data_IF_600115761567
#
_entry.id   IF_600115761567
#
_cell.length_a   1.000
_cell.length_b   1.000
_cell.length_c   1.000
_cell.angle_alpha   90.00
_cell.angle_beta   90.00
_cell.angle_gamma   90.00
#
_symmetry.space_group_name_H-M   'P 1'
#
loop_
_entity.id
_entity.type
_entity.pdbx_description
1 polymer ?
#
# COMPACT_ATOMS: atom_id res chain seq x y z
N UNK A 1 -9.68 -14.19 -8.03
CA UNK A 1 -8.42 -13.72 -7.25
C UNK A 1 -6.98 -15.10 -7.62
N UNK A 2 -7.37 -15.71 -8.76
CA UNK A 2 -5.96 -16.74 -9.25
C UNK A 2 -5.56 -15.93 -10.18
N UNK A 3 -4.93 -14.44 -10.42
CA UNK A 3 -4.47 -13.71 -11.85
C UNK A 3 -4.00 -12.29 -11.38
N UNK A 4 -4.62 -11.82 -10.01
CA UNK A 4 -3.96 -10.19 -9.55
C UNK A 4 -3.77 -10.58 -8.37
N UNK A 5 -3.26 -9.24 -7.73
CA UNK A 5 -2.45 -9.20 -6.45
C UNK A 5 -3.57 -7.74 -6.05
N UNK A 6 -3.57 -7.48 -4.69
CA UNK A 6 -3.69 -5.91 -4.46
C UNK A 6 -2.73 -5.57 -3.25
N UNK A 7 -2.67 -4.37 -3.13
CA UNK A 7 -1.44 -3.78 -2.26
C UNK A 7 -1.91 -2.68 -1.76
N UNK A 8 -2.04 -2.26 -0.62
CA UNK A 8 -2.05 -0.81 0.20
C UNK A 8 -0.97 -0.41 0.73
N UNK A 9 -0.06 0.71 0.09
CA UNK A 9 0.54 1.28 0.10
C UNK A 9 0.90 2.78 0.94
N UNK A 10 1.32 2.80 1.90
CA UNK A 10 1.96 3.78 2.80
C UNK A 10 3.73 4.74 2.52
N UNK A 11 3.20 5.50 1.36
CA UNK A 11 5.13 6.09 0.76
C UNK A 11 4.62 6.84 2.31
N UNK A 12 6.46 6.95 2.83
CA UNK A 12 6.96 8.01 3.96
C UNK A 12 8.01 8.80 3.73
N UNK A 13 7.45 9.52 2.79
CA UNK A 13 8.70 10.95 2.72
C UNK A 13 9.58 11.65 3.67
N UNK A 14 8.49 11.63 4.50
CA UNK A 14 8.80 12.08 6.05
C UNK A 14 9.47 11.50 6.68
N UNK A 15 10.03 10.07 6.57
CA UNK A 15 10.74 9.40 7.40
C UNK A 15 12.56 9.13 6.31
N UNK A 16 11.85 9.16 4.91
CA UNK A 16 12.82 8.68 3.89
C UNK A 16 14.03 10.22 3.54
N UNK A 17 13.49 10.99 4.28
CA UNK A 17 13.98 12.68 3.93
C UNK A 17 15.18 12.52 4.84
N UNK A 18 14.68 11.81 6.02
CA UNK A 18 15.85 12.01 7.33
C UNK A 18 17.07 10.59 7.13
N UNK A 19 16.99 10.05 6.07
CA UNK A 19 18.20 8.85 5.80
C UNK A 19 19.21 9.43 5.78
N UNK A 20 20.27 9.38 6.92
CA UNK A 20 21.64 9.29 6.05
C UNK A 20 21.99 9.46 4.40
N UNK A 21 23.42 9.48 4.05
CA UNK A 21 23.77 9.31 2.95
C UNK A 21 24.10 7.67 3.35
N UNK A 22 24.65 7.34 4.44
CA UNK A 22 24.62 6.25 4.30
C UNK A 22 23.69 5.20 4.16
N UNK A 23 22.56 5.55 4.70
CA UNK A 23 21.00 5.05 5.02
C UNK A 23 20.60 4.13 3.75
N UNK A 24 20.68 5.32 2.53
CA UNK A 24 20.26 4.89 1.59
C UNK A 24 20.82 4.35 0.60
N UNK A 25 22.62 4.38 0.82
CA UNK A 25 23.30 3.47 -0.09
C UNK A 25 23.22 2.36 0.21
N UNK A 26 23.16 2.03 1.83
CA UNK A 26 22.68 0.94 2.32
C UNK A 26 21.09 -0.17 1.86
N UNK A 27 20.34 0.58 2.03
CA UNK A 27 18.93 0.47 1.75
C UNK A 27 18.84 0.21 -0.04
N UNK A 28 19.46 0.95 -0.66
CA UNK A 28 19.78 0.32 -2.04
C UNK A 28 20.44 -0.93 -2.24
N UNK A 29 21.47 -1.22 -1.77
CA UNK A 29 22.21 -2.10 -1.70
C UNK A 29 21.72 -3.74 -1.42
N UNK A 30 20.84 -3.59 -0.41
CA UNK A 30 20.33 -4.91 -0.25
C UNK A 30 19.03 -5.23 -1.75
N UNK A 31 18.63 -3.92 -2.48
CA UNK A 31 17.76 -4.10 -3.36
C UNK A 31 18.40 -5.04 -4.64
N UNK A 32 19.83 -3.83 -5.23
CA UNK A 32 20.83 -3.78 -6.50
C UNK A 32 21.94 -3.88 -6.15
N UNK A 33 22.51 -3.95 -6.98
CA UNK A 33 24.39 -4.02 -7.17
C UNK A 33 24.59 -2.63 -6.68
N UNK A 34 25.03 -2.32 -6.31
CA UNK A 34 25.61 -0.23 -6.07
C UNK A 34 26.29 -0.18 -6.86
N UNK A 35 26.82 0.95 -7.57
CA UNK A 35 27.98 1.85 -8.03
C UNK A 35 29.55 1.26 -7.55
N UNK A 36 30.37 1.50 -8.14
CA UNK A 36 31.50 1.17 -7.65
C UNK A 36 32.04 2.33 -6.62
N UNK A 37 31.32 3.91 -6.57
CA UNK A 37 31.49 4.43 -5.68
C UNK A 37 30.55 4.07 -4.17
N UNK A 38 29.68 3.55 -4.40
CA UNK A 38 28.79 3.20 -3.50
C UNK A 38 29.07 1.93 -2.65
N UNK A 39 30.12 0.88 -3.07
CA UNK A 39 30.90 -0.14 -2.65
C UNK A 39 32.01 0.48 -1.61
N UNK A 40 32.57 0.71 -2.46
CA UNK A 40 33.59 1.60 -1.58
C UNK A 40 33.47 2.28 -0.04
N UNK A 41 32.15 3.41 -0.47
CA UNK A 41 31.92 4.24 0.47
C UNK A 41 31.07 3.32 1.62
N UNK A 42 30.25 1.82 0.99
CA UNK A 42 29.90 1.33 2.21
C UNK A 42 31.18 0.57 3.34
N UNK A 43 32.45 0.27 2.26
CA UNK A 43 33.95 -0.64 2.62
C UNK A 43 34.59 0.80 3.41
N UNK A 44 34.08 1.90 3.59
CA UNK A 44 34.81 2.99 4.58
C UNK A 44 36.02 3.33 3.91
N UNK A 45 36.43 3.41 2.39
CA UNK A 45 37.28 4.02 1.46
C UNK A 45 37.20 5.34 1.27
N UNK A 46 38.47 5.97 1.37
CA UNK A 46 38.00 7.68 0.91
C UNK A 46 37.65 7.72 -0.54
N UNK A 47 37.16 8.53 -0.68
CA UNK A 47 36.89 9.29 -2.11
C UNK A 47 36.90 10.64 -1.94
N UNK A 48 37.49 11.00 -3.46
CA UNK A 48 37.81 12.34 -3.55
C UNK A 48 36.54 13.21 -4.31
N UNK A 49 36.74 14.32 -4.05
CA UNK A 49 35.44 15.59 -3.93
C UNK A 49 34.78 15.55 -4.97
N UNK A 50 35.30 15.06 -6.30
CA UNK A 50 34.46 14.47 -7.79
C UNK A 50 34.03 13.28 -7.48
N UNK A 51 34.42 12.19 -6.44
CA UNK A 51 33.94 10.58 -6.60
C UNK A 51 32.52 10.80 -5.30
N UNK A 52 32.55 12.12 -4.48
CA UNK A 52 31.53 11.63 -3.75
C UNK A 52 30.66 13.00 -4.30
N UNK A 53 30.60 13.82 -5.74
CA UNK A 53 29.62 15.28 -6.42
C UNK A 53 28.58 13.67 -7.00
N UNK A 54 29.41 12.99 -7.50
CA UNK A 54 28.63 11.40 -8.22
C UNK A 54 27.97 10.66 -7.48
N UNK A 55 28.51 10.40 -6.19
CA UNK A 55 27.97 9.37 -5.55
C UNK A 55 26.54 10.29 -4.85
N UNK A 56 26.89 11.28 -4.61
CA UNK A 56 25.65 12.03 -3.79
C UNK A 56 24.63 12.25 -5.04
N UNK A 57 24.86 12.42 -6.21
CA UNK A 57 23.68 12.42 -7.12
C UNK A 57 23.15 11.30 -7.37
N UNK A 58 23.73 10.30 -7.17
CA UNK A 58 23.06 8.52 -7.24
C UNK A 58 22.22 8.63 -5.77
N UNK A 59 23.36 8.88 -4.65
CA UNK A 59 22.04 8.96 -3.81
C UNK A 59 20.81 9.64 -3.90
N UNK A 60 20.68 10.35 -4.41
CA UNK A 60 19.49 11.57 -4.90
C UNK A 60 18.15 11.02 -5.16
N UNK A 61 18.77 10.44 -6.18
CA UNK A 61 18.50 9.19 -7.73
C UNK A 61 17.39 7.94 -6.70
N UNK A 62 18.20 7.47 -6.01
CA UNK A 62 17.98 5.98 -4.90
C UNK A 62 17.07 6.49 -4.20
N UNK A 63 17.23 7.62 -3.25
CA UNK A 63 16.22 8.07 -2.34
C UNK A 63 14.84 8.52 -3.01
N UNK A 64 14.91 9.15 -4.09
CA UNK A 64 13.65 9.20 -4.99
C UNK A 64 12.99 7.91 -4.97
N UNK A 65 13.46 7.03 -5.62
CA UNK A 65 13.36 5.57 -6.37
C UNK A 65 12.68 4.54 -5.17
N UNK A 66 13.90 4.51 -3.98
CA UNK A 66 12.76 3.83 -2.94
C UNK A 66 11.56 4.36 -2.25
N UNK A 67 11.20 5.87 -2.65
CA UNK A 67 9.62 6.58 -2.06
C UNK A 67 9.08 5.92 -3.53
N UNK A 68 9.30 5.70 -4.67
CA UNK A 68 8.69 5.86 -5.74
C UNK A 68 7.87 4.26 -6.08
N UNK A 69 6.06 4.18 -6.51
CA UNK A 69 5.33 3.30 -6.15
C UNK A 69 5.28 2.55 -7.48
N UNK A 70 6.32 3.34 -8.96
CA UNK A 70 6.11 2.98 -9.85
C UNK A 70 7.58 2.01 -10.17
N UNK A 71 8.45 2.14 -9.17
CA UNK A 71 10.09 1.43 -9.05
C UNK A 71 9.60 0.12 -8.16
N UNK A 72 8.64 0.22 -6.86
CA UNK A 72 8.38 -0.44 -5.89
C UNK A 72 7.22 -1.91 -6.79
N UNK A 73 6.72 -1.11 -7.74
CA UNK A 73 5.87 -2.39 -8.53
C UNK A 73 6.59 -3.06 -9.27
N UNK A 74 7.60 -2.12 -10.22
CA UNK A 74 8.43 -2.79 -11.32
C UNK A 74 9.36 -3.91 -10.99
N UNK A 75 10.09 -3.62 -9.47
CA UNK A 75 10.54 -4.63 -8.38
C UNK A 75 9.99 -5.75 -8.29
N UNK A 76 8.60 -5.75 -7.77
CA UNK A 76 8.06 -6.56 -7.42
C UNK A 76 7.40 -7.57 -8.52
N UNK A 77 6.58 -6.84 -9.54
CA UNK A 77 6.40 -7.33 -11.20
C UNK A 77 7.14 -8.50 -11.46
N UNK A 78 8.54 -7.61 -11.86
CA UNK A 78 9.03 -8.43 -12.63
C UNK A 78 10.40 -9.70 -11.64
N UNK A 79 10.37 -9.64 -10.34
CA UNK A 79 10.73 -10.75 -9.89
C UNK A 79 9.62 -11.69 -9.52
N UNK A 80 8.44 -11.87 -9.84
CA UNK A 80 7.14 -12.46 -9.95
C UNK A 80 7.03 -13.05 -11.45
N UNK A 81 6.88 -12.15 -12.32
CA UNK A 81 7.05 -12.69 -13.70
C UNK A 81 8.21 -13.81 -14.08
N UNK A 82 9.66 -13.61 -13.47
CA UNK A 82 10.94 -14.19 -13.36
C UNK A 82 10.70 -15.37 -13.04
N UNK A 83 10.36 -15.85 -11.77
CA UNK A 83 9.67 -16.79 -10.91
C UNK A 83 9.38 -17.95 -11.40
N UNK A 84 7.62 -17.00 -11.80
CA UNK A 84 6.55 -18.05 -12.84
C UNK A 84 7.00 -18.35 -13.97
N UNK A 85 7.53 -17.51 -14.78
CA UNK A 85 8.14 -17.99 -16.08
C UNK A 85 9.13 -19.31 -16.03
N UNK A 86 9.93 -19.14 -14.87
CA UNK A 86 11.37 -19.94 -14.38
C UNK A 86 10.53 -21.88 -13.91
N UNK A 87 9.71 -21.41 -13.43
CA UNK A 87 8.49 -22.38 -12.78
C UNK A 87 7.85 -23.06 -14.07
N UNK A 88 7.16 -22.25 -14.64
CA UNK A 88 6.57 -22.94 -16.34
C UNK A 88 7.18 -23.47 -16.79
N UNK A 89 8.28 -23.30 -17.34
CA UNK A 89 9.73 -23.51 -18.16
C UNK A 89 9.24 -22.64 -19.61
N UNK A 90 8.62 -21.61 -19.31
CA UNK A 90 8.39 -20.54 -20.59
C UNK A 90 8.98 -19.45 -20.42
N UNK A 91 8.80 -18.93 -21.51
CA UNK A 91 9.42 -17.36 -21.70
C UNK A 91 8.78 -16.32 -22.33
N UNK A 92 8.65 -14.81 -21.94
CA UNK A 92 7.77 -13.70 -22.36
C UNK A 92 6.91 -13.22 -21.21
N UNK A 93 5.75 -12.58 -21.64
CA UNK A 93 5.48 -11.58 -20.90
C UNK A 93 4.10 -12.53 -20.04
N UNK A 94 4.47 -11.96 -18.56
CA UNK A 94 3.54 -12.80 -17.57
C UNK A 94 2.22 -12.25 -16.96
N UNK A 95 2.10 -10.50 -17.18
CA UNK A 95 1.51 -9.72 -16.90
C UNK A 95 0.33 -9.11 -17.94
N UNK A 96 -0.82 -9.23 -17.72
CA UNK A 96 -1.78 -9.16 -19.18
C UNK A 96 -1.53 -7.21 -19.50
N UNK A 97 -0.87 -6.33 -18.27
CA UNK A 97 -0.92 -4.57 -18.69
C UNK A 97 -0.36 -4.38 -17.32
N UNK A 98 -0.06 -3.06 -17.38
CA UNK A 98 0.27 -1.71 -16.57
C UNK A 98 -0.37 -2.39 -14.80
N UNK A 99 0.05 -1.76 -14.29
CA UNK A 99 -0.70 -2.00 -12.82
C UNK A 99 -1.39 -0.95 -12.65
N UNK A 100 -2.57 -0.94 -11.81
CA UNK A 100 -3.44 -0.01 -11.47
C UNK A 100 -3.01 0.77 -10.10
N UNK A 101 -3.01 1.82 -9.97
CA UNK A 101 -2.67 3.08 -8.68
C UNK A 101 -3.53 3.77 -8.35
N UNK A 102 -4.62 3.66 -7.17
CA UNK A 102 -5.35 5.13 -6.95
C UNK A 102 -4.90 5.18 -5.54
N UNK A 103 -5.09 6.85 -5.50
CA UNK A 103 -4.27 7.63 -4.16
C UNK A 103 -5.43 7.06 -3.37
N UNK A 104 -5.44 7.28 -2.02
CA UNK A 104 -6.37 7.17 -0.96
C UNK A 104 -5.99 8.44 0.07
N UNK A 105 -7.16 8.93 -0.41
CA UNK A 105 -7.12 10.49 0.28
C UNK A 105 -7.57 11.12 1.66
N UNK A 106 -8.30 9.98 2.70
CA UNK A 106 -8.82 10.22 3.74
C UNK A 106 -8.61 8.90 4.44
N UNK A 107 -8.87 8.49 5.46
CA UNK A 107 -9.25 7.41 6.50
C UNK A 107 -10.52 6.94 6.33
N UNK A 108 -11.68 7.09 5.17
CA UNK A 108 -12.54 6.77 4.65
C UNK A 108 -12.45 5.59 3.26
N UNK A 109 -11.76 6.58 2.61
CA UNK A 109 -11.18 5.43 1.94
C UNK A 109 -10.17 4.57 2.14
N UNK A 110 -8.99 4.91 2.71
CA UNK A 110 -8.41 3.99 3.62
C UNK A 110 -8.55 2.74 3.73
N UNK A 111 -9.17 2.59 4.58
CA UNK A 111 -10.21 1.64 5.59
C UNK A 111 -11.49 0.78 4.74
N UNK A 112 -11.57 1.50 3.77
CA UNK A 112 -12.64 1.15 2.90
C UNK A 112 -11.87 0.02 1.80
N UNK A 113 -10.45 0.18 1.43
CA UNK A 113 -9.33 0.34 0.21
C UNK A 113 -9.01 -1.37 1.42
N UNK A 114 -8.28 -1.25 2.73
CA UNK A 114 -8.30 -2.20 3.05
C UNK A 114 -9.04 -3.22 3.35
N UNK A 115 -10.38 -2.83 3.94
CA UNK A 115 -11.13 -3.80 3.98
C UNK A 115 -12.06 -4.75 2.87
N UNK A 116 -12.04 -4.32 1.25
CA UNK A 116 -11.88 -4.66 0.36
C UNK A 116 -11.05 -5.65 0.04
N UNK A 117 -9.36 -5.00 0.66
CA UNK A 117 -8.93 -6.33 -0.02
C UNK A 117 -8.45 -7.09 0.63
N UNK A 118 -8.75 -7.19 1.97
CA UNK A 118 -8.72 -8.59 2.91
C UNK A 118 -9.64 -9.40 2.68
N UNK A 119 -11.27 -8.70 2.55
CA UNK A 119 -12.50 -9.67 2.09
C UNK A 119 -12.32 -10.01 0.91
N UNK A 120 -10.97 -10.04 0.28
CA UNK A 120 -11.29 -10.05 -1.47
C UNK A 120 -11.21 -11.79 -1.53
N UNK A 121 -9.89 -12.40 -0.49
CA UNK A 121 -10.18 -13.98 -0.41
C UNK A 121 -11.40 -14.60 -0.09
N UNK A 122 -11.99 -14.24 0.54
CA UNK A 122 -13.50 -14.55 0.75
C UNK A 122 -14.34 -14.15 -0.59
N UNK A 123 -14.75 -13.16 -0.74
CA UNK A 123 -15.21 -13.10 -2.42
C UNK A 123 -14.97 -13.98 -3.31
N UNK A 124 -13.82 -14.55 -3.39
CA UNK A 124 -13.16 -15.31 -4.49
C UNK A 124 -13.24 -16.27 -4.32
N UNK A 125 -14.06 -17.61 -2.84
CA UNK A 125 -14.11 -18.14 -2.38
C UNK A 125 -12.82 -19.01 -2.08
N UNK A 126 -11.95 -18.24 -2.18
CA UNK A 126 -10.31 -18.91 -1.55
C UNK A 126 -10.42 -19.29 -0.45
N UNK A 127 -11.19 -18.36 0.44
CA UNK A 127 -11.11 -18.74 2.27
C UNK A 127 -12.68 -18.54 2.64
N UNK A 128 -13.04 -19.53 3.81
CA UNK A 128 -14.19 -18.80 4.07
C UNK A 128 -14.44 -17.61 5.36
N UNK A 129 -13.25 -17.78 5.85
CA UNK A 129 -13.01 -16.31 7.07
C UNK A 129 -11.64 -15.42 6.65
N UNK A 130 -11.39 -14.30 7.44
CA UNK A 130 -10.21 -13.46 7.49
C UNK A 130 -8.96 -14.27 7.98
N UNK A 131 -9.31 -15.50 8.76
CA UNK A 131 -8.22 -15.80 9.73
C UNK A 131 -7.61 -17.22 8.35
N UNK A 132 -8.51 -17.84 8.05
CA UNK A 132 -7.94 -18.63 6.73
C UNK A 132 -7.70 -17.89 5.51
N UNK A 133 -7.67 -16.74 5.48
CA UNK A 133 -6.98 -16.03 4.50
C UNK A 133 -5.96 -15.91 4.01
N UNK A 134 -5.15 -17.08 3.84
CA UNK A 134 -3.64 -17.09 3.35
C UNK A 134 -2.87 -15.96 2.85
N UNK A 135 -1.98 -15.28 2.97
CA UNK A 135 -1.19 -14.48 2.21
C UNK A 135 -1.77 -13.46 2.49
N UNK A 136 -2.53 -12.92 3.37
CA UNK A 136 -3.06 -11.30 3.32
C UNK A 136 -2.61 -10.32 4.80
N UNK A 137 -2.79 -9.94 4.72
CA UNK A 137 -2.70 -8.49 5.81
C UNK A 137 -3.47 -9.11 7.05
N UNK A 138 -4.84 -9.12 7.23
CA UNK A 138 -5.69 -9.18 8.11
C UNK A 138 -5.23 -10.43 9.07
N UNK A 139 -4.89 -11.83 7.63
CA UNK A 139 -4.66 -12.89 8.84
C UNK A 139 -3.29 -12.85 9.82
N UNK A 140 -2.60 -11.90 9.20
CA UNK A 140 -0.81 -11.45 10.03
C UNK A 140 -1.51 -11.16 10.94
N UNK A 141 -2.70 -9.58 11.23
CA UNK A 141 -2.81 -8.81 12.12
C UNK A 141 -3.57 -9.98 13.11
N UNK A 142 -4.52 -10.89 12.85
CA UNK A 142 -5.14 -12.07 13.86
C UNK A 142 -4.34 -12.79 14.38
N UNK A 143 -3.25 -13.03 13.84
CA UNK A 143 -2.00 -13.93 14.50
C UNK A 143 -0.99 -13.09 15.21
N UNK A 144 -1.14 -12.10 15.10
CA UNK A 144 -0.20 -11.16 16.60
C UNK A 144 -1.16 -10.97 17.38
N UNK A 145 -2.50 -10.81 17.39
CA UNK A 145 -3.13 -10.47 18.69
C UNK A 145 -3.50 -11.49 19.04
N UNK A 146 -3.94 -13.15 18.46
CA UNK A 146 -3.94 -14.56 18.92
C UNK A 146 -2.73 -14.82 19.74
N UNK A 147 -1.52 -14.97 18.83
CA UNK A 147 -0.51 -15.56 19.55
C UNK A 147 0.85 -14.66 20.35
N UNK A 148 0.53 -13.93 20.73
CA UNK A 148 1.31 -12.54 21.30
C UNK A 148 2.94 -12.39 20.57
N UNK A 149 2.60 -12.56 19.14
CA UNK A 149 3.70 -12.67 18.42
C UNK A 149 4.11 -10.93 17.94
N UNK A 150 5.38 -10.85 18.21
CA UNK A 150 6.06 -9.61 17.80
C UNK A 150 5.79 -9.11 16.17
N UNK A 151 4.95 -7.71 16.39
CA UNK A 151 5.10 -7.38 14.73
C UNK A 151 5.94 -6.91 14.21
N UNK A 152 5.95 -7.35 12.86
CA UNK A 152 6.32 -7.44 11.73
C UNK A 152 6.66 -5.86 11.45
N UNK A 153 8.00 -5.42 10.70
CA UNK A 153 8.57 -4.10 10.39
C UNK A 153 7.77 -3.90 9.10
N UNK A 154 6.96 -4.43 8.57
CA UNK A 154 6.51 -4.68 7.30
C UNK A 154 5.11 -3.89 7.50
N UNK A 155 4.16 -3.93 7.96
CA UNK A 155 3.20 -3.12 7.88
C UNK A 155 2.77 -2.40 9.08
N UNK A 156 2.00 -1.22 8.52
CA UNK A 156 1.44 0.22 9.44
C UNK A 156 0.87 -0.67 10.71
N UNK A 157 1.67 0.22 11.69
CA UNK A 157 0.62 -0.35 13.12
C UNK A 157 -0.84 0.39 12.97
N UNK A 158 -1.74 -0.17 13.80
CA UNK A 158 -2.71 0.41 14.15
C UNK A 158 -2.81 1.55 16.15
N UNK A 159 -2.53 2.29 15.62
CA UNK A 159 -1.83 3.64 16.49
C UNK A 159 -3.25 3.90 18.00
N UNK A 160 -4.09 3.49 17.42
CA UNK A 160 -5.43 3.93 18.30
C UNK A 160 -5.61 5.64 18.37
N UNK A 161 -6.17 6.14 18.96
CA UNK A 161 -6.82 7.47 19.48
C UNK A 161 -5.38 8.40 19.75
N UNK A 162 -4.28 8.13 19.91
CA UNK A 162 -3.13 8.53 20.26
C UNK A 162 -2.54 9.55 19.24
N UNK A 163 -2.74 10.98 20.13
CA UNK A 163 -2.48 11.70 19.28
C UNK A 163 -1.21 12.29 18.80
N UNK A 164 -0.63 12.21 17.35
CA UNK A 164 0.63 12.34 16.88
C UNK A 164 1.35 11.28 16.85
N UNK A 165 0.55 9.98 16.91
CA UNK A 165 1.40 8.81 16.90
C UNK A 165 1.26 8.36 15.25
N UNK A 166 2.20 8.11 15.06
CA UNK A 166 2.72 7.77 13.25
C UNK A 166 1.93 5.76 12.88
N UNK A 167 0.70 6.10 12.35
CA UNK A 167 0.24 4.83 11.73
C UNK A 167 -1.15 5.02 11.80
N UNK A 168 -2.11 3.55 11.63
CA UNK A 168 -3.62 3.84 11.09
C UNK A 168 -4.14 3.93 12.45
N UNK A 169 -4.86 5.60 12.49
CA UNK A 169 -5.32 6.70 13.81
C UNK A 169 -6.61 5.41 14.10
N UNK A 170 -6.75 4.49 14.30
CA UNK A 170 -7.74 3.02 14.72
C UNK A 170 -7.08 2.20 15.70
N UNK A 171 -8.20 1.41 16.42
CA UNK A 171 -7.93 0.28 17.16
C UNK A 171 -7.80 -0.81 16.04
N UNK A 172 -6.52 -1.82 15.90
CA UNK A 172 -6.99 -3.33 15.47
C UNK A 172 -7.80 -4.11 16.06
N UNK A 173 -8.47 -4.01 16.84
CA UNK A 173 -9.92 -4.60 17.07
C UNK A 173 -11.09 -3.94 16.58
N UNK A 174 -11.00 -2.63 16.27
CA UNK A 174 -12.23 -1.67 15.64
C UNK A 174 -12.17 -2.38 14.47
N UNK A 175 -11.24 -2.51 13.95
CA UNK A 175 -10.73 -2.61 11.88
C UNK A 175 -10.89 -3.91 12.41
N UNK A 176 -10.64 -4.91 12.74
CA UNK A 176 -11.29 -6.62 12.41
C UNK A 176 -12.57 -6.65 12.64
N UNK A 177 -13.66 -6.12 13.78
CA UNK A 177 -14.57 -6.30 14.14
C UNK A 177 -15.70 -5.56 12.47
N UNK A 178 -14.74 -4.40 12.10
CA UNK A 178 -15.54 -3.52 10.95
C UNK A 178 -15.49 -4.81 9.75
N UNK A 179 -14.07 -5.55 9.48
CA UNK A 179 -14.00 -6.81 8.52
C UNK A 179 -14.72 -7.41 8.83
N UNK A 180 -14.80 -8.12 9.74
CA UNK A 180 -16.04 -9.39 10.41
C UNK A 180 -17.67 -8.86 9.75
N UNK A 181 -17.94 -7.81 10.32
CA UNK A 181 -19.21 -7.04 10.01
C UNK A 181 -19.41 -6.83 8.52
N UNK A 182 -18.50 -6.38 7.78
CA UNK A 182 -18.65 -6.41 6.57
C UNK A 182 -18.64 -7.90 5.56
N UNK A 183 -17.75 -8.66 6.08
CA UNK A 183 -18.15 -10.13 5.25
C UNK A 183 -19.42 -10.52 5.63
N UNK A 184 -19.95 -10.26 6.53
CA UNK A 184 -21.04 -11.01 6.97
C UNK A 184 -22.14 -10.42 6.17
N UNK A 185 -21.95 -9.51 6.01
CA UNK A 185 -23.12 -8.47 4.92
C UNK A 185 -23.04 -8.68 3.52
N UNK A 186 -21.74 -9.03 3.21
CA UNK A 186 -21.83 -9.36 2.20
C UNK A 186 -22.23 -11.03 1.43
N UNK A 187 -22.37 -12.28 2.55
CA UNK A 187 -22.64 -13.41 2.23
C UNK A 187 -23.18 -13.28 1.16
N UNK A 188 -23.38 -14.26 0.04
CA UNK A 188 -24.18 -15.22 -0.87
C UNK A 188 -24.86 -16.07 -0.81
N UNK A 189 -25.00 -16.81 0.35
CA UNK A 189 -25.38 -18.24 0.51
C UNK A 189 -26.76 -17.85 1.63
N UNK A 190 -26.77 -16.58 2.06
CA UNK A 190 -28.18 -16.58 2.74
C UNK A 190 -28.01 -14.63 2.62
N UNK A 191 -29.64 -14.53 2.28
CA UNK A 191 -29.85 -13.10 2.19
C UNK A 191 -29.29 -12.66 3.94
N UNK A 192 -28.25 -11.52 3.26
CA UNK A 192 -27.08 -11.21 4.02
C UNK A 192 -27.53 -10.76 5.60
N UNK A 193 -27.56 -11.33 6.99
CA UNK A 193 -28.26 -10.89 7.77
C UNK A 193 -26.65 -10.20 8.11
N UNK A 194 -27.13 -8.80 7.89
CA UNK A 194 -26.50 -7.90 8.64
C UNK A 194 -26.79 -7.46 10.42
N UNK A 195 -25.57 -7.98 10.68
CA UNK A 195 -25.65 -8.12 12.28
C UNK A 195 -26.11 -6.64 13.00
N UNK A 196 -26.91 -6.75 13.65
CA UNK A 196 -28.10 -5.93 14.07
C UNK A 196 -27.07 -4.55 15.13
N UNK A 197 -26.33 -4.34 15.32
CA UNK A 197 -25.51 -3.78 15.98
C UNK A 197 -23.55 -3.65 14.50
N UNK A 198 -24.52 -2.09 14.04
CA UNK A 198 -23.62 -1.18 13.27
C UNK A 198 -22.15 -1.47 14.23
N UNK A 199 -21.12 -1.29 13.91
CA UNK A 199 -19.81 -0.86 14.00
C UNK A 199 -19.66 0.71 14.83
N UNK A 200 -19.04 0.88 15.97
CA UNK A 200 -18.87 2.01 16.04
C UNK A 200 -17.75 2.83 15.30
N UNK A 201 -17.13 2.15 14.53
CA UNK A 201 -15.72 2.86 13.62
C UNK A 201 -17.10 3.08 12.33
N UNK A 202 -17.85 3.03 12.08
CA UNK A 202 -18.81 3.42 10.61
C UNK A 202 -19.30 4.87 11.51
N UNK A 203 -19.92 4.90 12.32
CA UNK A 203 -20.30 6.37 13.13
C UNK A 203 -18.97 7.18 12.79
N UNK A 204 -17.99 6.91 13.47
CA UNK A 204 -16.94 7.84 13.17
C UNK A 204 -16.31 7.77 11.92
N UNK A 205 -16.81 6.97 10.91
CA UNK A 205 -16.34 7.32 9.46
C UNK A 205 -17.09 8.39 8.73
N UNK A 206 -18.45 8.39 9.40
CA UNK A 206 -19.45 9.08 8.87
C UNK A 206 -20.04 8.67 7.36
N UNK A 207 -19.82 7.29 7.47
CA UNK A 207 -20.60 6.81 6.19
C UNK A 207 -22.10 5.61 6.68
N UNK A 208 -23.07 6.18 5.68
CA UNK A 208 -24.08 5.70 6.22
C UNK A 208 -23.72 3.96 5.39
N UNK A 209 -24.31 2.75 6.11
CA UNK A 209 -24.30 1.36 5.79
C UNK A 209 -24.12 1.24 3.69
N UNK A 210 -25.01 2.06 3.18
CA UNK A 210 -25.23 1.84 1.85
C UNK A 210 -23.62 2.08 0.90
N UNK A 211 -23.30 3.17 1.43
CA UNK A 211 -22.08 3.73 0.90
C UNK A 211 -21.37 2.67 1.16
N UNK A 212 -20.93 1.98 2.37
CA UNK A 212 -20.07 1.11 3.25
C UNK A 212 -19.41 0.27 2.46
N UNK A 213 -21.33 -0.40 2.07
CA UNK A 213 -21.05 -1.64 1.55
C UNK A 213 -20.68 -1.67 0.09
N UNK A 214 -20.68 -0.28 -0.96
CA UNK A 214 -20.91 -0.04 -2.14
C UNK A 214 -19.05 0.46 -2.20
N UNK A 215 -18.70 0.78 -1.18
CA UNK A 215 -16.85 0.90 -1.27
C UNK A 215 -16.44 -0.14 -1.06
N UNK A 216 -17.04 -1.35 -0.22
CA UNK A 216 -16.19 -2.23 0.19
C UNK A 216 -16.35 -3.49 -0.84
N UNK A 217 -17.54 -2.95 -1.81
CA UNK A 217 -17.43 -4.43 -3.15
C UNK A 217 -17.05 -4.29 -4.28
N UNK A 218 -17.28 -2.73 -4.67
CA UNK A 218 -17.05 -2.16 -6.06
C UNK A 218 -16.54 -1.00 -5.86
N UNK A 219 -15.45 -1.42 -4.90
CA UNK A 219 -13.94 -0.20 -4.77
C UNK A 219 -13.22 -0.12 -6.37
N UNK A 220 -13.00 -0.89 -7.06
CA UNK A 220 -12.22 -1.18 -8.41
C UNK A 220 -13.31 -0.68 -9.47
N UNK A 221 -14.59 -1.01 -9.40
CA UNK A 221 -15.31 -0.71 -10.64
C UNK A 221 -15.82 1.19 -10.59
N UNK A 222 -16.03 1.65 -9.28
CA UNK A 222 -16.46 2.89 -8.77
C UNK A 222 -15.08 3.96 -9.03
N UNK A 223 -13.99 3.80 -8.83
CA UNK A 223 -13.01 4.37 -8.35
C UNK A 223 -11.80 4.53 -9.81
N UNK A 224 -11.59 5.37 -10.06
CA UNK A 224 -10.11 5.04 -11.57
C UNK A 224 -8.53 5.65 -10.77
N UNK A 225 -8.89 6.97 -10.56
CA UNK A 225 -7.59 7.32 -9.75
C UNK A 225 -7.27 7.74 -8.50
N UNK A 226 -8.54 8.51 -7.99
CA UNK A 226 -8.34 9.17 -6.53
C UNK A 226 -9.90 8.38 -5.57
N UNK A 227 -9.53 8.35 -4.47
CA UNK A 227 -10.71 8.03 -3.46
C UNK A 227 -10.04 9.07 -2.64
N UNK A 228 -11.98 9.42 -1.75
CA UNK A 228 -11.55 10.02 -0.72
C UNK A 228 -13.14 11.08 -0.86
N UNK A 229 -13.30 12.06 0.12
CA UNK A 229 -14.51 12.51 0.67
C UNK A 229 -14.72 13.79 -0.45
N UNK A 230 -15.93 13.90 -1.43
CA UNK A 230 -16.15 14.88 -1.91
C UNK A 230 -15.11 16.23 -1.96
N UNK A 231 -15.40 16.63 -0.40
CA UNK A 231 -14.55 18.17 -0.84
C UNK A 231 -12.82 17.45 -0.63
N UNK A 232 -12.26 17.22 -0.29
CA UNK A 232 -11.20 16.70 -0.62
C UNK A 232 -10.74 16.68 -2.45
N UNK A 233 -11.48 15.64 -3.04
CA UNK A 233 -11.21 15.56 -4.17
C UNK A 233 -11.54 16.85 -4.81
N UNK A 234 -12.32 17.67 -4.51
CA UNK A 234 -12.52 18.99 -5.09
C UNK A 234 -11.09 19.67 -4.90
N UNK A 235 -10.65 19.89 -3.61
CA UNK A 235 -9.28 20.27 -3.39
C UNK A 235 -8.05 19.96 -4.35
N UNK A 236 -7.75 18.96 -4.62
CA UNK A 236 -6.81 18.18 -5.19
C UNK A 236 -6.88 18.21 -6.86
N UNK A 237 -8.29 18.05 -7.11
CA UNK A 237 -8.40 18.41 -8.59
C UNK A 237 -7.79 20.18 -9.30
N UNK A 238 -8.55 20.91 -8.11
CA UNK A 238 -7.89 22.54 -7.96
C UNK A 238 -6.57 22.97 -7.96
N UNK A 239 -5.89 22.12 -6.92
CA UNK A 239 -4.34 21.64 -6.80
C UNK A 239 -3.73 21.18 -7.82
N UNK A 240 -4.38 20.33 -8.71
CA UNK A 240 -3.33 19.34 -9.72
C UNK A 240 -3.64 20.54 -11.03
N UNK A 241 -4.75 21.25 -11.40
CA UNK A 241 -5.01 21.84 -12.43
C UNK A 241 -4.14 22.96 -12.01
N UNK A 242 -3.15 23.74 -11.00
CA UNK A 242 -2.84 24.53 -10.96
C UNK A 242 -1.46 24.15 -11.00
N UNK A 243 -1.19 22.82 -10.67
CA UNK A 243 0.23 22.03 -11.11
C UNK A 243 0.41 22.09 -12.80
N UNK A 244 -0.81 21.69 -13.35
CA UNK A 244 -0.58 21.45 -14.64
C UNK A 244 -0.40 22.10 -15.47
N UNK A 245 -1.51 23.87 -14.85
CA UNK A 245 -1.30 25.00 -15.14
C UNK A 245 0.20 25.49 -15.37
N UNK A 246 0.88 25.37 -14.01
CA UNK A 246 2.59 25.73 -14.20
C UNK A 246 3.22 25.18 -14.95
N UNK A 247 2.94 23.75 -15.48
CA UNK A 247 4.03 22.90 -16.49
C UNK A 247 3.62 23.34 -18.19
N UNK A 248 2.40 23.47 -18.39
CA UNK A 248 1.99 24.28 -19.45
C UNK A 248 3.06 25.42 -20.57
N UNK A 249 3.83 25.75 -20.21
CA UNK A 249 4.95 26.97 -20.45
C UNK A 249 6.47 26.21 -20.13
N UNK A 250 6.47 25.06 -21.21
CA UNK A 250 8.11 24.89 -21.67
C UNK A 250 7.64 23.68 -23.13
N UNK A 251 7.57 24.27 -24.30
CA UNK A 251 8.24 23.54 -25.39
C UNK A 251 9.21 23.16 -25.28
N UNK A 252 9.60 21.52 -25.81
CA UNK A 252 10.31 21.15 -26.62
C UNK A 252 11.12 20.23 -25.70
#
# INVERSE_FOLDING_TARGET
MSNHYHVVLHVRPDIAEAWSEREVVERWSNLFVGTLFSQRYLAGEPLSEQQWAVLRRDIKCWRNRLMDISWFMRIVNESIARQANKEDRCTGRFWEGRFKSQALLDERALLSCMAYVDLNPIRARMANSPDESDHTAIKYRIEVLTHDISACSGLEQFVGITKHAIGIPYRLKDYLNLVDWTGRSIRHDKHGSIPDQIPPILQRLDLDMASWIILTTEFEARFQSWVGSAHINRRVCRGNLAQAASRSLTPV
#
